data_IF_049485654373
#
_entry.id   IF_049485654373
#
_cell.length_a   1.000
_cell.length_b   1.000
_cell.length_c   1.000
_cell.angle_alpha   90.00
_cell.angle_beta   90.00
_cell.angle_gamma   90.00
#
_symmetry.space_group_name_H-M   'P 1'
#
loop_
_entity.id
_entity.type
_entity.pdbx_description
1 polymer ?
#
# COMPACT_ATOMS: atom_id res chain seq x y z
N UNK A 1 30.32 15.24 -13.75
CA UNK A 1 28.84 14.48 -13.81
C UNK A 1 28.55 15.35 -14.34
N UNK A 2 27.18 15.25 -15.53
CA UNK A 2 26.37 16.07 -16.03
C UNK A 2 25.00 16.51 -15.09
N UNK A 3 24.57 18.04 -15.15
CA UNK A 3 23.20 18.40 -14.16
C UNK A 3 22.37 17.25 -14.27
N UNK A 4 22.29 16.62 -15.18
CA UNK A 4 20.83 15.46 -15.26
C UNK A 4 21.09 14.36 -14.50
N UNK A 5 22.33 14.02 -14.38
CA UNK A 5 23.10 12.76 -13.67
C UNK A 5 22.92 12.78 -12.31
N UNK A 6 23.69 14.01 -12.00
CA UNK A 6 23.25 14.64 -10.24
C UNK A 6 21.72 15.07 -9.46
N UNK A 7 20.84 15.47 -10.56
CA UNK A 7 18.98 15.48 -10.72
C UNK A 7 19.02 14.12 -10.18
N UNK A 8 19.26 13.17 -11.19
CA UNK A 8 18.76 11.63 -11.25
C UNK A 8 19.75 10.93 -9.89
N UNK A 9 20.58 11.22 -9.25
CA UNK A 9 20.77 11.05 -7.87
C UNK A 9 19.89 11.49 -7.15
N UNK A 10 19.89 12.75 -6.90
CA UNK A 10 18.56 13.40 -6.06
C UNK A 10 17.29 12.41 -5.69
N UNK A 11 16.96 11.83 -6.73
CA UNK A 11 15.75 12.21 -7.26
C UNK A 11 15.05 10.66 -7.19
N UNK A 12 15.91 9.81 -7.59
CA UNK A 12 15.87 8.41 -8.02
C UNK A 12 16.54 7.46 -6.93
N UNK A 13 17.79 7.73 -6.51
CA UNK A 13 18.61 6.77 -5.77
C UNK A 13 19.52 7.67 -4.53
N UNK A 14 18.93 7.96 -3.29
CA UNK A 14 19.21 8.46 -2.16
C UNK A 14 19.84 7.61 -1.46
N UNK A 15 21.60 8.20 -1.92
CA UNK A 15 22.53 7.23 -1.58
C UNK A 15 22.77 7.62 -0.05
N UNK A 16 22.65 6.76 0.87
CA UNK A 16 23.05 6.49 2.14
C UNK A 16 23.77 8.07 2.98
N UNK A 17 23.44 9.09 3.10
CA UNK A 17 24.66 9.97 3.10
C UNK A 17 24.15 11.48 2.29
N UNK A 18 23.82 11.38 1.59
CA UNK A 18 23.46 13.06 0.93
C UNK A 18 22.03 13.38 1.48
N UNK A 19 22.82 14.73 2.53
CA UNK A 19 21.29 15.64 3.24
C UNK A 19 20.69 16.15 2.22
N UNK A 20 20.78 16.56 0.56
CA UNK A 20 20.27 16.96 0.19
C UNK A 20 19.46 16.37 -0.37
N UNK A 21 19.36 14.70 -0.73
CA UNK A 21 18.21 13.62 -1.17
C UNK A 21 17.35 13.49 -0.10
N UNK A 22 17.86 13.39 1.43
CA UNK A 22 16.59 13.18 2.23
C UNK A 22 15.78 14.57 2.87
N UNK A 23 16.45 15.67 2.50
CA UNK A 23 16.26 17.06 2.77
C UNK A 23 14.44 17.23 1.56
N UNK A 24 14.96 16.88 0.32
CA UNK A 24 13.87 16.26 -0.73
C UNK A 24 12.52 15.46 -0.44
N UNK A 25 13.09 14.30 0.27
CA UNK A 25 12.28 13.13 0.52
C UNK A 25 11.11 13.41 1.83
N UNK A 26 11.86 14.09 2.49
CA UNK A 26 11.24 14.66 3.88
C UNK A 26 9.83 15.65 3.44
N UNK A 27 10.40 16.78 2.70
CA UNK A 27 9.44 18.04 1.88
C UNK A 27 8.65 16.95 1.30
N UNK A 28 8.93 16.24 0.20
CA UNK A 28 7.53 15.54 -0.33
C UNK A 28 6.59 14.76 0.62
N UNK A 29 7.40 13.74 1.59
CA UNK A 29 6.11 12.90 2.99
C UNK A 29 5.45 13.99 3.41
N UNK A 30 6.60 15.10 3.82
CA UNK A 30 5.26 16.28 4.52
C UNK A 30 4.61 16.84 3.97
N UNK A 31 4.92 17.30 2.11
CA UNK A 31 3.38 17.74 1.45
C UNK A 31 2.33 16.42 1.35
N UNK A 32 2.62 15.36 1.21
CA UNK A 32 1.57 14.19 1.20
C UNK A 32 1.08 13.99 2.51
N UNK A 33 1.80 14.16 3.32
CA UNK A 33 0.89 14.00 4.93
C UNK A 33 -0.36 15.06 5.05
N UNK A 34 0.53 16.86 5.17
CA UNK A 34 -0.12 17.86 5.06
C UNK A 34 -1.68 17.73 3.99
N UNK A 35 -1.40 17.18 2.76
CA UNK A 35 -2.72 17.12 1.92
C UNK A 35 -3.18 16.24 2.11
N UNK A 36 -3.20 15.17 2.32
CA UNK A 36 -4.24 13.93 2.99
C UNK A 36 -4.77 14.72 4.42
N UNK A 37 -3.85 15.44 4.96
CA UNK A 37 -4.83 15.77 6.07
C UNK A 37 -5.97 16.88 6.06
N UNK A 38 -5.28 17.85 4.82
CA UNK A 38 -6.45 18.62 4.11
C UNK A 38 -7.76 18.10 3.66
N UNK A 39 -7.75 16.82 3.02
CA UNK A 39 -9.05 16.44 2.37
C UNK A 39 -9.50 15.30 3.47
N UNK A 40 -9.07 15.08 4.71
CA UNK A 40 -9.53 14.94 5.64
C UNK A 40 -10.51 15.83 6.11
N UNK A 41 -9.87 17.39 6.48
CA UNK A 41 -10.26 18.49 7.05
C UNK A 41 -11.33 18.78 5.97
N UNK A 42 -11.33 18.75 4.94
CA UNK A 42 -12.57 18.76 3.94
C UNK A 42 -14.23 18.33 4.23
N UNK A 43 -13.63 17.08 4.55
CA UNK A 43 -14.95 16.32 4.61
C UNK A 43 -15.84 16.47 5.87
N UNK A 44 -15.07 17.59 6.73
CA UNK A 44 -16.01 18.18 7.27
C UNK A 44 -16.41 19.72 7.59
N UNK A 45 -18.00 19.20 7.41
CA UNK A 45 -18.75 20.77 6.58
C UNK A 45 -18.39 22.18 6.84
N UNK A 46 -18.26 22.41 8.54
CA UNK A 46 -17.98 23.28 9.48
C UNK A 46 -16.58 23.72 8.58
N UNK A 47 -15.48 22.90 8.53
CA UNK A 47 -14.35 23.35 8.30
C UNK A 47 -14.08 24.08 6.70
N UNK A 48 -15.12 23.07 5.96
CA UNK A 48 -15.19 23.48 4.52
C UNK A 48 -16.16 24.14 3.95
N UNK A 49 -16.71 24.86 4.55
CA UNK A 49 -17.47 25.94 4.77
C UNK A 49 -16.65 27.22 4.67
N UNK A 50 -15.78 27.11 5.89
CA UNK A 50 -14.79 28.39 6.31
C UNK A 50 -13.43 28.68 5.56
N UNK A 51 -13.38 27.49 5.20
CA UNK A 51 -11.72 27.26 4.72
C UNK A 51 -11.79 26.63 3.18
N UNK A 52 -12.56 25.96 2.65
CA UNK A 52 -13.01 25.23 1.12
C UNK A 52 -11.85 25.89 0.19
N UNK A 53 -11.75 27.02 0.00
CA UNK A 53 -11.17 28.00 -1.31
C UNK A 53 -9.49 27.64 -0.20
N UNK A 54 -8.89 27.40 0.79
CA UNK A 54 -7.97 27.55 1.32
C UNK A 54 -7.19 26.13 1.04
N UNK A 55 -8.23 25.34 1.56
CA UNK A 55 -7.95 23.66 1.18
C UNK A 55 -7.39 23.43 -0.63
N UNK A 56 -8.45 23.79 -1.53
CA UNK A 56 -8.71 24.04 -2.84
C UNK A 56 -6.98 24.16 -2.95
N UNK A 57 -7.00 25.24 -2.84
CA UNK A 57 -6.11 26.60 -3.37
C UNK A 57 -4.31 25.38 -2.97
N UNK A 58 -4.42 24.79 -1.73
CA UNK A 58 -3.51 24.35 -1.31
C UNK A 58 -3.36 22.91 -2.03
N UNK A 59 -4.41 22.67 -2.12
CA UNK A 59 -4.11 21.35 -3.29
C UNK A 59 -3.54 21.48 -4.65
N UNK A 60 -3.95 22.63 -5.59
CA UNK A 60 -3.26 23.17 -6.53
C UNK A 60 -2.00 23.28 -6.36
N UNK A 61 -1.59 23.65 -5.52
CA UNK A 61 -0.13 23.94 -5.34
C UNK A 61 0.71 22.46 -4.76
N UNK A 62 0.30 21.54 -4.66
CA UNK A 62 0.74 19.81 -4.37
C UNK A 62 0.62 19.47 -5.59
N UNK A 63 -0.34 19.11 -6.07
CA UNK A 63 -0.62 18.58 -7.83
C UNK A 63 0.34 19.16 -8.25
N UNK A 64 0.74 20.47 -8.24
CA UNK A 64 2.04 21.76 -9.14
C UNK A 64 3.12 21.17 -8.66
N UNK A 65 3.46 20.90 -7.79
CA UNK A 65 4.75 20.47 -7.03
C UNK A 65 5.28 19.10 -7.44
N UNK A 66 4.22 17.84 -7.40
CA UNK A 66 4.28 16.90 -7.59
C UNK A 66 4.48 16.48 -9.12
N UNK A 67 3.42 17.29 -10.21
CA UNK A 67 4.01 17.57 -11.87
C UNK A 67 4.93 17.43 -11.86
N UNK A 68 5.32 18.57 -11.23
CA UNK A 68 7.29 18.92 -11.79
C UNK A 68 7.61 17.87 -11.36
N UNK A 69 7.73 17.53 -10.26
CA UNK A 69 8.67 16.27 -9.75
C UNK A 69 8.31 15.11 -10.32
N UNK A 70 7.24 14.60 -11.01
CA UNK A 70 7.25 13.79 -11.62
C UNK A 70 8.42 13.95 -13.41
N UNK A 71 7.56 15.09 -13.79
CA UNK A 71 8.28 15.56 -14.93
C UNK A 71 10.03 15.98 -14.92
N UNK A 72 10.17 16.06 -14.25
CA UNK A 72 12.09 16.13 -13.66
C UNK A 72 12.50 14.59 -13.92
N UNK A 73 11.70 13.67 -12.87
CA UNK A 73 12.24 12.22 -13.17
C UNK A 73 12.29 11.53 -14.16
N UNK A 74 11.22 12.19 -15.00
CA UNK A 74 11.05 11.68 -16.45
C UNK A 74 11.62 11.98 -17.65
N UNK A 75 12.32 13.10 -16.98
CA UNK A 75 13.43 14.24 -18.10
C UNK A 75 14.79 13.41 -17.30
N UNK A 76 15.02 12.87 -16.43
CA UNK A 76 16.41 12.87 -15.45
C UNK A 76 16.62 10.90 -16.02
N UNK A 77 15.56 9.96 -16.07
CA UNK A 77 15.54 9.31 -16.23
C UNK A 77 16.60 8.39 -17.50
N UNK A 78 16.26 8.99 -18.25
CA UNK A 78 17.65 8.77 -19.62
C UNK A 78 19.25 8.43 -19.05
N UNK A 79 19.55 9.20 -17.80
CA UNK A 79 20.30 9.12 -17.26
C UNK A 79 21.10 7.70 -16.71
N UNK A 80 20.20 6.40 -16.53
CA UNK A 80 20.04 5.89 -16.86
C UNK A 80 20.57 4.51 -17.76
N UNK A 81 21.22 3.42 -17.53
CA UNK A 81 21.66 2.77 -19.01
C UNK A 81 20.31 1.90 -19.52
N UNK A 82 19.44 1.61 -18.45
CA UNK A 82 18.55 0.84 -18.45
C UNK A 82 17.19 2.00 -19.66
N UNK A 83 17.40 3.43 -19.53
CA UNK A 83 16.38 3.84 -20.48
C UNK A 83 17.02 5.13 -20.86
N UNK A 84 17.92 4.41 -21.62
CA UNK A 84 18.90 5.51 -22.60
C UNK A 84 18.42 6.09 -23.91
N UNK A 85 17.24 5.00 -24.26
CA UNK A 85 16.25 5.67 -25.10
C UNK A 85 15.48 6.70 -25.26
N UNK A 86 15.54 7.75 -26.19
CA UNK A 86 14.71 8.66 -25.72
C UNK A 86 13.67 9.03 -25.52
N UNK A 87 13.16 8.15 -26.47
CA UNK A 87 11.41 7.94 -26.34
C UNK A 87 11.28 7.06 -25.65
N UNK A 88 11.53 6.08 -26.51
CA UNK A 88 11.32 4.47 -25.98
C UNK A 88 11.37 4.22 -24.02
N UNK A 89 12.74 4.61 -23.94
CA UNK A 89 13.24 4.55 -22.38
C UNK A 89 12.45 5.39 -21.65
N UNK A 90 11.99 6.55 -22.02
CA UNK A 90 11.13 7.72 -21.28
C UNK A 90 9.41 6.83 -20.81
N UNK A 91 9.21 5.92 -22.16
CA UNK A 91 7.41 5.24 -21.92
C UNK A 91 8.13 4.12 -21.19
N UNK A 92 8.86 3.23 -20.92
CA UNK A 92 9.47 2.40 -20.41
C UNK A 92 9.45 2.78 -19.32
N UNK A 93 10.20 4.16 -18.37
CA UNK A 93 9.93 3.89 -17.29
C UNK A 93 8.92 4.65 -16.70
N UNK A 94 8.00 5.73 -17.34
CA UNK A 94 5.88 5.53 -16.92
C UNK A 94 5.92 4.34 -17.22
N UNK A 95 5.88 3.19 -17.22
CA UNK A 95 5.21 2.24 -16.94
C UNK A 95 5.47 1.55 -15.57
N UNK A 96 6.66 1.85 -14.84
CA UNK A 96 7.69 1.24 -13.64
C UNK A 96 6.55 1.07 -12.85
N UNK A 97 6.53 0.53 -12.08
CA UNK A 97 5.38 0.35 -11.00
C UNK A 97 5.22 1.95 -10.19
N UNK A 98 6.35 2.22 -9.69
CA UNK A 98 6.86 3.77 -8.92
C UNK A 98 6.37 4.96 -9.96
N UNK A 99 6.65 5.01 -10.69
CA UNK A 99 6.68 5.78 -11.49
C UNK A 99 4.70 5.88 -12.13
N UNK A 100 4.16 4.84 -12.33
CA UNK A 100 3.11 4.86 -11.96
C UNK A 100 2.02 5.47 -11.11
N UNK A 101 2.58 4.92 -9.67
CA UNK A 101 2.27 5.77 -8.19
C UNK A 101 1.72 7.32 -8.25
N UNK A 102 3.40 7.76 -9.06
CA UNK A 102 3.09 8.94 -8.72
C UNK A 102 2.51 9.90 -10.22
N UNK A 103 2.09 8.87 -10.77
CA UNK A 103 1.01 9.21 -11.94
C UNK A 103 -0.21 9.74 -11.56
N UNK A 104 -0.76 8.37 -10.67
CA UNK A 104 -1.87 8.23 -10.45
C UNK A 104 -2.36 8.82 -9.43
N UNK A 105 -1.25 9.88 -8.42
CA UNK A 105 -1.37 10.49 -7.28
C UNK A 105 -2.01 11.87 -8.10
N UNK A 106 -1.56 12.33 -8.92
CA UNK A 106 -1.94 13.78 -9.73
C UNK A 106 -2.69 13.36 -10.65
N UNK A 107 -3.28 12.34 -11.00
CA UNK A 107 -3.97 11.96 -12.40
C UNK A 107 -5.25 12.67 -11.79
N UNK A 108 -6.18 12.10 -10.46
CA UNK A 108 -7.39 12.83 -10.44
C UNK A 108 -7.88 14.61 -10.41
N UNK A 109 -6.84 15.51 -9.85
CA UNK A 109 -6.71 16.53 -10.28
C UNK A 109 -6.95 17.26 -11.40
N UNK A 110 -6.05 16.63 -12.41
CA UNK A 110 -6.12 16.77 -13.76
C UNK A 110 -7.52 16.25 -14.80
N UNK A 111 -7.86 14.96 -14.34
CA UNK A 111 -9.10 14.97 -14.69
C UNK A 111 -10.45 15.67 -14.03
N UNK A 112 -10.54 16.34 -13.08
CA UNK A 112 -11.01 17.36 -13.02
C UNK A 112 -11.46 18.23 -13.62
N UNK A 113 -9.97 19.05 -14.10
CA UNK A 113 -9.79 20.04 -14.67
C UNK A 113 -10.44 20.11 -16.47
N UNK A 114 -9.93 18.42 -16.75
CA UNK A 114 -9.99 18.66 -18.31
C UNK A 114 -11.61 18.23 -18.67
N UNK A 115 -12.39 17.48 -18.09
CA UNK A 115 -13.31 16.93 -17.74
C UNK A 115 -14.64 17.53 -17.19
N UNK A 116 -15.79 17.66 -18.05
CA UNK A 116 -16.82 18.30 -17.07
C UNK A 116 -17.80 17.01 -16.66
N UNK A 117 -17.50 16.71 -15.04
CA UNK A 117 -17.55 15.45 -14.18
C UNK A 117 -19.52 15.88 -13.99
N UNK A 118 -20.44 15.13 -14.03
CA UNK A 118 -21.51 14.84 -13.12
C UNK A 118 -21.49 14.80 -11.96
N UNK A 119 -22.33 15.79 -10.78
CA UNK A 119 -22.58 15.70 -9.95
C UNK A 119 -22.36 14.32 -8.70
N UNK A 120 -23.06 13.12 -9.54
CA UNK A 120 -22.72 11.94 -8.83
C UNK A 120 -21.45 10.78 -8.95
N UNK A 121 -20.18 11.76 -9.71
CA UNK A 121 -18.93 11.16 -9.72
C UNK A 121 -18.18 12.08 -9.26
N UNK A 122 -18.95 13.04 -8.38
CA UNK A 122 -17.63 14.22 -7.96
C UNK A 122 -17.08 13.29 -6.57
N UNK A 123 -17.92 13.02 -6.43
CA UNK A 123 -17.50 12.09 -4.64
C UNK A 123 -16.37 10.54 -4.88
N UNK A 124 -16.27 9.78 -5.59
CA UNK A 124 -15.12 8.71 -5.50
C UNK A 124 -13.93 9.30 -6.22
N UNK A 125 -14.18 10.52 -7.37
CA UNK A 125 -12.88 10.65 -7.34
C UNK A 125 -12.34 11.60 -7.01
N UNK A 126 -13.06 12.49 -5.84
CA UNK A 126 -12.44 12.86 -4.80
C UNK A 126 -11.56 12.03 -3.80
N UNK A 127 -12.24 10.79 -3.69
CA UNK A 127 -11.07 9.38 -3.07
C UNK A 127 -10.18 9.02 -3.97
N UNK A 128 -9.92 9.15 -5.22
CA UNK A 128 -8.77 8.94 -6.10
C UNK A 128 -7.44 9.89 -5.39
N UNK A 129 -7.77 10.84 -4.90
CA UNK A 129 -6.99 11.70 -4.57
C UNK A 129 -5.76 10.96 -3.23
N UNK A 130 -6.36 9.94 -2.48
CA UNK A 130 -6.03 9.52 -1.49
C UNK A 130 -4.82 8.19 -1.92
N UNK A 131 -5.05 8.29 -3.85
CA UNK A 131 -3.94 7.33 -3.87
C UNK A 131 -2.75 8.12 -4.20
N UNK A 132 -2.62 9.43 -3.93
CA UNK A 132 -1.47 10.16 -3.37
C UNK A 132 -0.64 9.70 -2.76
N UNK A 133 -1.59 8.92 -0.95
CA UNK A 133 -0.52 8.46 -0.26
C UNK A 133 0.08 6.99 -0.49
N UNK A 134 0.18 6.34 -1.55
CA UNK A 134 0.83 5.36 -2.22
C UNK A 134 2.34 6.03 -2.36
N UNK A 135 2.23 7.07 -2.74
CA UNK A 135 3.59 8.05 -3.03
C UNK A 135 4.66 8.11 -1.90
N UNK A 136 3.86 7.98 -0.51
CA UNK A 136 4.90 7.47 0.53
C UNK A 136 5.85 6.33 0.24
N UNK A 137 4.93 5.52 -0.26
CA UNK A 137 5.86 3.92 -0.33
C UNK A 137 6.74 4.28 -1.19
N UNK A 138 7.67 5.08 -2.13
CA UNK A 138 8.37 5.32 -2.74
C UNK A 138 10.06 6.21 -1.82
N UNK A 139 9.26 7.10 -0.80
CA UNK A 139 10.18 7.85 -0.21
C UNK A 139 10.81 6.82 1.31
N UNK A 140 9.91 5.88 1.48
CA UNK A 140 10.37 5.01 2.85
C UNK A 140 11.09 4.17 2.48
N UNK A 141 12.23 3.41 2.56
CA UNK A 141 13.29 2.85 2.38
C UNK A 141 12.46 1.50 3.00
N UNK A 142 11.63 1.41 4.44
CA UNK A 142 11.01 0.24 4.89
C UNK A 142 9.99 0.03 4.07
N UNK A 143 9.35 0.89 3.33
CA UNK A 143 8.22 0.02 2.38
C UNK A 143 8.75 -0.23 1.21
N UNK A 144 9.74 0.24 0.56
CA UNK A 144 9.95 -0.32 -0.98
C UNK A 144 10.82 -2.06 -0.62
N UNK A 145 11.12 -2.14 1.36
CA UNK A 145 11.86 -3.46 1.57
C UNK A 145 10.94 -4.01 1.58
N UNK A 146 9.58 -3.67 2.30
CA UNK A 146 8.57 -4.23 2.56
C UNK A 146 7.62 -4.84 1.41
N UNK A 147 7.77 -3.79 0.28
CA UNK A 147 7.33 -4.50 -0.79
C UNK A 147 7.85 -5.51 -1.65
N UNK A 148 9.42 -5.53 -1.54
CA UNK A 148 10.48 -6.00 -1.69
C UNK A 148 10.32 -7.83 -1.27
N UNK A 149 9.77 -7.67 0.01
CA UNK A 149 9.56 -9.21 0.68
C UNK A 149 8.38 -9.38 0.42
N UNK A 150 7.27 -8.61 0.13
CA UNK A 150 6.19 -9.31 -0.81
C UNK A 150 6.11 -10.13 -1.86
N UNK A 151 7.06 -9.40 -3.08
CA UNK A 151 7.49 -9.75 -4.13
C UNK A 151 8.05 -11.30 -3.94
N UNK A 152 8.94 -11.36 -2.80
CA UNK A 152 10.13 -12.31 -2.53
C UNK A 152 9.22 -13.98 -2.17
N UNK A 153 8.49 -13.46 -1.41
CA UNK A 153 7.48 -14.17 -0.67
C UNK A 153 5.91 -14.69 -0.76
N UNK A 154 5.86 -13.91 -2.66
CA UNK A 154 4.48 -14.32 -3.67
C UNK A 154 4.31 -15.72 -3.02
N UNK A 155 4.85 -16.32 -3.40
CA UNK A 155 4.69 -17.59 -3.85
C UNK A 155 4.09 -18.36 -2.52
N UNK A 156 4.52 -18.43 -1.51
CA UNK A 156 4.12 -19.02 -0.14
C UNK A 156 2.95 -17.68 0.55
N UNK A 157 2.83 -16.81 0.21
CA UNK A 157 1.66 -15.82 0.37
C UNK A 157 0.30 -16.48 -0.36
N UNK A 158 0.47 -16.58 -1.52
CA UNK A 158 -0.73 -17.37 -2.29
C UNK A 158 -1.16 -18.15 -2.02
N UNK A 159 -0.51 -19.48 -1.75
CA UNK A 159 -0.86 -20.95 -1.28
C UNK A 159 -1.29 -20.63 0.37
N UNK A 160 -1.05 -19.57 0.80
CA UNK A 160 -1.22 -19.29 2.50
C UNK A 160 -3.02 -18.57 2.42
N UNK A 161 -3.17 -17.64 1.18
CA UNK A 161 -4.22 -16.84 1.00
C UNK A 161 -5.46 -18.13 0.27
N UNK A 162 -4.90 -19.23 -0.38
CA UNK A 162 -5.62 -20.43 -0.69
C UNK A 162 -6.34 -21.05 -0.17
N UNK A 163 -5.29 -21.27 1.49
CA UNK A 163 -5.54 -22.26 2.19
C UNK A 163 -7.06 -21.69 3.23
N UNK A 164 -6.91 -20.08 3.26
CA UNK A 164 -7.66 -19.88 3.99
C UNK A 164 -8.95 -19.25 3.51
N UNK A 165 -8.56 -19.08 2.59
CA UNK A 165 -10.19 -19.01 1.52
C UNK A 165 -10.65 -20.37 1.61
N UNK A 166 -9.77 -21.56 1.35
CA UNK A 166 -10.63 -22.79 1.30
C UNK A 166 -11.40 -23.22 2.47
N UNK A 167 -10.14 -22.88 3.71
CA UNK A 167 -10.91 -23.09 4.87
C UNK A 167 -12.20 -21.86 5.48
N UNK A 168 -12.24 -20.92 4.66
CA UNK A 168 -12.89 -19.82 5.33
C UNK A 168 -14.62 -20.11 4.69
N UNK A 169 -14.51 -21.07 3.23
CA UNK A 169 -15.43 -21.90 2.43
C UNK A 169 -15.93 -23.46 3.34
N UNK A 170 -14.84 -23.51 3.90
CA UNK A 170 -15.69 -25.12 4.71
C UNK A 170 -16.20 -24.47 6.17
N UNK A 171 -15.86 -23.87 6.55
CA UNK A 171 -16.16 -23.57 7.61
C UNK A 171 -17.53 -22.82 7.69
N UNK A 172 -18.00 -21.75 6.70
CA UNK A 172 -18.90 -21.07 6.44
C UNK A 172 -19.89 -22.03 5.97
N UNK A 173 -19.75 -23.02 5.30
CA UNK A 173 -20.46 -24.21 4.87
C UNK A 173 -20.95 -24.80 5.89
N UNK A 174 -20.12 -25.30 6.76
CA UNK A 174 -20.17 -26.34 7.76
C UNK A 174 -21.15 -25.59 9.05
N UNK A 175 -21.21 -24.23 9.10
CA UNK A 175 -22.23 -23.44 10.59
C UNK A 175 -23.21 -23.53 9.72
N UNK A 176 -23.72 -23.05 8.27
CA UNK A 176 -24.63 -22.92 7.89
C UNK A 176 -25.61 -24.01 8.01
N UNK A 177 -25.01 -25.10 7.79
CA UNK A 177 -25.89 -26.31 7.91
C UNK A 177 -26.22 -26.63 9.12
N UNK A 178 -25.36 -26.03 10.37
CA UNK A 178 -25.41 -26.56 11.28
C UNK A 178 -26.11 -25.70 12.41
N UNK A 179 -26.30 -23.97 11.99
CA UNK A 179 -27.14 -23.16 12.49
C UNK A 179 -28.52 -22.60 11.62
N UNK A 180 -28.30 -22.96 10.37
CA UNK A 180 -29.33 -21.98 9.68
C UNK A 180 -31.01 -22.53 10.17
N UNK A 181 -30.79 -23.78 10.67
CA UNK A 181 -32.53 -24.29 11.03
C UNK A 181 -32.91 -23.58 12.60
N UNK A 182 -31.74 -23.46 13.14
CA UNK A 182 -32.09 -22.28 14.78
C UNK A 182 -31.90 -20.76 14.26
N UNK A 183 -31.47 -20.07 13.54
CA UNK A 183 -31.07 -18.97 13.26
C UNK A 183 -30.84 -18.53 11.35
N UNK A 184 -32.46 -18.53 10.91
CA UNK A 184 -32.41 -18.96 9.77
C UNK A 184 -32.07 -17.21 9.45
N UNK A 185 -32.40 -16.39 9.88
CA UNK A 185 -31.46 -15.02 9.24
C UNK A 185 -30.22 -14.53 9.38
N UNK A 186 -29.80 -15.09 10.86
CA UNK A 186 -27.95 -14.76 10.69
C UNK A 186 -27.13 -15.86 10.25
N UNK A 187 -27.78 -16.93 9.81
CA UNK A 187 -27.24 -17.72 8.81
C UNK A 187 -28.02 -18.24 7.25
N UNK A 188 -28.60 -16.69 6.68
CA UNK A 188 -29.33 -17.07 5.67
C UNK A 188 -28.76 -17.90 4.34
N UNK A 189 -27.55 -17.60 4.06
CA UNK A 189 -27.11 -18.14 2.89
C UNK A 189 -25.49 -18.21 3.13
N UNK A 190 -24.49 -19.07 2.50
CA UNK A 190 -23.18 -19.50 2.82
C UNK A 190 -22.46 -18.48 2.22
N UNK A 191 -22.75 -17.41 1.92
CA UNK A 191 -22.37 -15.77 1.38
C UNK A 191 -22.24 -15.29 2.73
N UNK A 192 -23.17 -15.07 3.56
CA UNK A 192 -23.97 -14.01 4.47
C UNK A 192 -22.87 -15.30 5.71
N UNK A 193 -23.26 -16.33 5.69
CA UNK A 193 -22.15 -17.13 7.17
C UNK A 193 -20.49 -17.01 6.74
N UNK A 194 -20.30 -16.83 5.73
CA UNK A 194 -18.75 -15.98 5.28
C UNK A 194 -18.51 -14.71 6.39
N UNK A 195 -19.41 -13.74 6.22
CA UNK A 195 -18.85 -12.85 7.24
C UNK A 195 -18.77 -13.07 8.23
N UNK A 196 -19.40 -14.10 9.31
CA UNK A 196 -18.99 -14.43 10.24
C UNK A 196 -17.73 -15.32 10.47
N UNK A 197 -17.76 -16.35 9.30
CA UNK A 197 -16.70 -16.84 9.42
C UNK A 197 -14.89 -16.15 9.13
N UNK A 198 -15.31 -15.07 8.37
CA UNK A 198 -13.94 -13.97 8.43
C UNK A 198 -13.66 -13.20 10.00
N UNK A 199 -14.79 -13.12 10.43
CA UNK A 199 -14.83 -12.05 11.47
C UNK A 199 -14.08 -13.15 12.89
N UNK A 200 -14.50 -13.99 12.46
CA UNK A 200 -14.03 -15.51 13.57
C UNK A 200 -12.74 -15.95 13.47
N UNK A 201 -12.51 -15.57 12.16
CA UNK A 201 -10.89 -16.67 11.82
C UNK A 201 -10.17 -15.61 12.08
N UNK A 202 -10.22 -14.03 11.75
CA UNK A 202 -9.44 -13.04 11.89
C UNK A 202 -9.32 -12.31 13.15
N UNK A 203 -9.54 -13.53 14.07
CA UNK A 203 -9.87 -12.95 15.33
C UNK A 203 -10.71 -11.82 16.30
N UNK A 204 -11.52 -11.31 15.07
CA UNK A 204 -12.50 -9.53 15.37
C UNK A 204 -13.19 -9.42 16.46
N UNK A 205 -14.13 -10.66 15.75
CA UNK A 205 -15.30 -10.87 16.79
C UNK A 205 -16.19 -10.09 16.96
N UNK A 206 -17.17 -9.46 16.30
CA UNK A 206 -17.73 -8.35 16.09
C UNK A 206 -19.17 -8.34 16.95
N UNK A 207 -19.37 -9.69 17.21
CA UNK A 207 -20.38 -10.77 17.96
C UNK A 207 -21.74 -10.17 17.66
N UNK A 208 -21.98 -9.89 16.40
CA UNK A 208 -23.48 -9.28 15.97
C UNK A 208 -24.23 -10.77 15.25
N UNK A 209 -22.82 -11.92 14.77
CA UNK A 209 -23.35 -13.25 14.30
C UNK A 209 -22.87 -14.51 15.34
N UNK A 210 -23.50 -15.58 15.65
CA UNK A 210 -22.89 -15.99 16.84
C UNK A 210 -23.56 -17.23 16.43
N UNK A 211 -22.94 -18.93 16.86
CA UNK A 211 -23.75 -19.68 16.79
C UNK A 211 -24.25 -19.67 18.27
N UNK A 212 -25.85 -20.80 18.04
CA UNK A 212 -26.54 -20.52 19.35
C UNK A 212 -26.81 -21.99 19.66
N UNK A 213 -26.64 -22.99 18.76
CA UNK A 213 -26.71 -24.61 18.91
C UNK A 213 -25.26 -25.46 19.91
N UNK A 214 -26.10 -26.41 20.66
CA UNK A 214 -24.81 -26.89 21.42
C UNK A 214 -23.70 -27.17 20.25
N UNK A 215 -23.93 -27.89 19.15
CA UNK A 215 -23.12 -28.29 18.34
C UNK A 215 -22.37 -27.26 17.54
N UNK A 216 -22.79 -26.34 17.20
CA UNK A 216 -22.34 -24.52 16.54
C UNK A 216 -21.02 -24.28 17.56
N UNK A 217 -21.50 -23.67 18.83
CA UNK A 217 -21.03 -23.98 19.57
C UNK A 217 -19.75 -24.48 19.83
N UNK A 218 -19.67 -26.06 20.04
CA UNK A 218 -18.54 -26.97 19.84
C UNK A 218 -17.74 -26.91 18.70
N UNK A 219 -18.46 -26.61 17.38
CA UNK A 219 -17.51 -26.53 16.04
C UNK A 219 -17.14 -25.04 15.92
N UNK A 220 -17.72 -24.22 16.50
CA UNK A 220 -17.35 -22.77 16.42
C UNK A 220 -15.97 -22.51 17.46
N UNK A 221 -15.66 -23.10 18.91
CA UNK A 221 -14.90 -23.37 19.89
C UNK A 221 -13.23 -24.13 18.71
N UNK A 222 -13.96 -24.87 17.85
CA UNK A 222 -12.80 -25.71 17.35
C UNK A 222 -12.23 -25.07 16.11
N UNK A 223 -12.90 -24.27 15.41
CA UNK A 223 -12.78 -23.28 13.96
C UNK A 223 -11.65 -22.30 14.39
N UNK A 224 -12.06 -21.69 15.94
CA UNK A 224 -11.55 -20.25 16.65
C UNK A 224 -9.92 -20.62 16.89
N UNK A 225 -9.98 -21.75 17.24
CA UNK A 225 -8.46 -22.42 17.80
C UNK A 225 -7.81 -22.16 16.18
N UNK A 226 -8.39 -23.07 15.11
CA UNK A 226 -8.08 -23.38 14.03
C UNK A 226 -7.54 -21.70 13.47
N UNK A 227 -8.54 -20.91 13.11
CA UNK A 227 -8.40 -19.56 12.74
C UNK A 227 -6.99 -18.89 12.80
N UNK A 228 -6.84 -18.68 14.49
CA UNK A 228 -5.96 -18.14 14.93
C UNK A 228 -4.39 -18.81 14.48
N UNK A 229 -4.50 -19.98 14.10
CA UNK A 229 -3.40 -20.80 13.71
C UNK A 229 -2.84 -20.55 12.42
N UNK A 230 -4.04 -20.66 11.66
CA UNK A 230 -4.02 -20.18 10.22
C UNK A 230 -3.59 -18.63 9.40
N UNK A 231 -4.53 -18.14 10.39
CA UNK A 231 -3.97 -16.55 10.12
C UNK A 231 -3.05 -15.86 10.71
N UNK A 232 -2.08 -16.43 11.58
CA UNK A 232 -0.68 -16.08 11.73
C UNK A 232 0.26 -16.62 10.78
N UNK A 233 -0.18 -17.53 9.66
CA UNK A 233 0.52 -17.72 8.92
C UNK A 233 1.41 -16.66 7.74
N UNK A 234 0.33 -15.68 7.42
CA UNK A 234 0.87 -14.60 6.58
C UNK A 234 2.02 -13.55 7.78
N UNK A 235 1.59 -13.53 8.21
CA UNK A 235 2.60 -12.58 9.32
C UNK A 235 3.88 -12.94 9.53
N UNK A 236 3.71 -14.58 10.44
CA UNK A 236 5.25 -15.34 9.77
C UNK A 236 5.81 -14.89 8.88
N UNK A 237 5.36 -15.66 7.85
CA UNK A 237 5.65 -15.68 6.37
C UNK A 237 6.76 -13.85 6.30
N UNK A 238 5.67 -13.11 6.34
CA UNK A 238 6.48 -11.15 6.21
C UNK A 238 7.35 -11.43 7.08
N UNK A 239 7.40 -11.71 8.81
CA UNK A 239 8.36 -11.65 9.02
C UNK A 239 9.68 -11.93 9.17
N UNK A 240 9.74 -13.39 8.57
CA UNK A 240 10.58 -14.35 8.43
C UNK A 240 11.71 -13.51 7.05
N UNK A 241 10.43 -12.92 6.33
CA UNK A 241 11.00 -12.08 4.84
C UNK A 241 11.79 -11.17 5.09
N UNK A 242 11.33 -10.38 6.44
CA UNK A 242 11.73 -9.10 6.66
C UNK A 242 13.35 -9.43 6.97
N UNK A 243 13.77 -10.12 8.07
CA UNK A 243 15.03 -10.86 8.93
C UNK A 243 15.73 -10.74 7.74
N UNK A 244 15.70 -12.08 6.68
CA UNK A 244 15.99 -12.16 5.26
C UNK A 244 16.60 -10.98 4.51
N UNK A 245 15.62 -10.08 4.37
CA UNK A 245 15.99 -8.89 3.64
C UNK A 245 17.04 -8.25 4.31
N UNK A 246 16.67 -8.05 5.83
CA UNK A 246 17.41 -7.22 6.54
C UNK A 246 19.30 -7.47 6.47
N UNK A 247 18.87 -8.94 6.99
CA UNK A 247 20.17 -9.87 6.84
C UNK A 247 21.29 -9.59 5.63
N UNK A 248 20.46 -9.87 4.29
CA UNK A 248 21.13 -9.71 2.85
C UNK A 248 21.83 -8.61 3.14
N UNK A 249 21.10 -7.39 3.57
CA UNK A 249 21.84 -5.92 2.97
C UNK A 249 23.15 -5.93 4.24
N UNK A 250 22.69 -6.34 5.25
CA UNK A 250 23.94 -6.49 6.28
C UNK A 250 25.14 -7.13 5.51
N UNK A 251 25.08 -8.28 4.81
CA UNK A 251 26.00 -9.09 4.13
C UNK A 251 26.56 -8.55 2.49
N UNK A 252 25.69 -7.74 2.16
CA UNK A 252 26.19 -6.51 0.94
C UNK A 252 27.48 -5.97 1.18
N UNK A 253 27.27 -5.01 2.55
CA UNK A 253 27.81 -4.05 3.23
C UNK A 253 29.11 -5.10 3.65
N UNK A 254 28.97 -6.10 3.94
CA UNK A 254 30.78 -6.74 4.42
C UNK A 254 31.64 -7.32 2.86
N UNK A 255 33.04 -6.81 3.05
CA UNK A 255 33.90 -7.32 2.25
C UNK A 255 34.04 -8.79 1.82
N UNK A 256 33.90 -9.20 1.07
CA UNK A 256 33.67 -11.27 1.17
C UNK A 256 35.10 -11.48 0.89
N UNK A 257 36.39 -10.86 1.73
CA UNK A 257 37.54 -11.20 1.17
C UNK A 257 38.00 -11.18 2.57
N UNK A 258 37.37 -9.97 3.59
CA UNK A 258 37.79 -10.10 4.47
C UNK A 258 36.49 -9.68 6.05
N UNK A 259 35.63 -9.70 6.07
CA UNK A 259 34.74 -9.93 6.38
C UNK A 259 34.05 -8.41 6.93
N UNK A 260 34.74 -7.23 7.07
CA UNK A 260 34.75 -5.74 7.34
C UNK A 260 33.84 -5.20 6.97
N UNK A 261 33.11 -4.15 7.63
CA UNK A 261 31.97 -3.33 7.04
C UNK A 261 32.54 -2.58 5.63
N UNK A 262 31.82 -2.37 4.69
CA UNK A 262 32.33 -1.54 3.34
C UNK A 262 32.23 -0.43 3.73
N UNK A 263 30.94 0.36 4.44
CA UNK A 263 30.18 1.43 4.36
C UNK A 263 31.52 2.52 5.11
N UNK A 264 32.07 1.94 5.96
CA UNK A 264 33.29 2.71 6.55
C UNK A 264 34.47 3.31 5.97
N UNK A 265 34.32 2.75 4.60
CA UNK A 265 35.77 3.42 3.69
C UNK A 265 34.76 4.75 2.35
N UNK A 266 33.65 4.97 2.83
CA UNK A 266 33.65 6.26 1.84
C UNK A 266 34.21 7.28 1.89
#
# INVERSE_FOLDING_TARGET
MTAKTHLYAILEKAEEGDLLSRTVDLFIITLIVLNVTMVILETVEGINETYGKFIELFEVICVLIFTVEYLLRIWCCTADKKFARPLMGRLAFMLTPLALIDLIAIFPYYVFLLVTIPPDYTLPLRLLRLFRLLKVGRYSHSMQMFGRVIWQKRHELYIVAFALTLLLVIVSSLMYFVEHHAQPEAFSSIPTTMWWGIVTLTTVGYGDVFPITSLGKFLGAIIAVLGVGMFALPAGILSSGFVEAMQESHRENKCPHCGKDISTHG
#
